data_IF_936344050046
#
_entry.id   IF_936344050046
#
_cell.length_a   1.000
_cell.length_b   1.000
_cell.length_c   1.000
_cell.angle_alpha   90.00
_cell.angle_beta   90.00
_cell.angle_gamma   90.00
#
_symmetry.space_group_name_H-M   'P 1'
#
loop_
_entity.id
_entity.type
_entity.pdbx_description
1 polymer ?
#
# COMPACT_ATOMS: atom_id res chain seq x y z
N UNK A 1 10.82 -0.91 0.72
CA UNK A 1 9.08 -1.24 0.13
C UNK A 1 8.89 -1.21 -1.54
N UNK A 2 9.94 -0.30 -2.02
CA UNK A 2 9.56 -0.43 -3.73
C UNK A 2 9.78 -1.99 -4.46
N UNK A 3 10.69 -2.64 -3.83
CA UNK A 3 11.47 -4.13 -3.85
C UNK A 3 9.72 -4.73 -3.92
N UNK A 4 9.47 -4.99 -2.62
CA UNK A 4 8.37 -5.72 -1.93
C UNK A 4 7.12 -5.51 -2.67
N UNK A 5 6.89 -4.49 -2.73
CA UNK A 5 5.61 -3.42 -3.72
C UNK A 5 5.76 -4.60 -5.24
N UNK A 6 6.68 -4.67 -5.55
CA UNK A 6 6.98 -5.23 -6.99
C UNK A 6 6.54 -6.54 -7.19
N UNK A 7 7.41 -7.45 -6.05
CA UNK A 7 7.15 -8.44 -6.05
C UNK A 7 5.72 -9.45 -5.80
N UNK A 8 5.46 -8.36 -4.41
CA UNK A 8 3.28 -8.85 -4.38
C UNK A 8 2.79 -8.81 -5.70
N UNK A 9 3.02 -7.25 -6.51
CA UNK A 9 2.24 -7.54 -7.53
C UNK A 9 2.09 -8.15 -9.14
N UNK A 10 3.46 -8.38 -9.46
CA UNK A 10 3.73 -9.02 -10.06
C UNK A 10 3.03 -10.84 -9.79
N UNK A 11 3.36 -11.64 -8.66
CA UNK A 11 2.84 -12.82 -8.31
C UNK A 11 1.29 -12.92 -8.18
N UNK A 12 0.95 -11.55 -8.37
CA UNK A 12 -0.86 -11.67 -8.69
C UNK A 12 -1.01 -10.63 -10.07
N UNK A 13 -0.55 -10.43 -10.42
CA UNK A 13 -0.92 -9.63 -11.84
C UNK A 13 -1.50 -9.70 -12.64
N UNK A 14 -1.75 -11.41 -13.08
CA UNK A 14 -2.73 -12.01 -13.83
C UNK A 14 -4.32 -11.89 -13.61
N UNK A 15 -4.19 -11.99 -12.29
CA UNK A 15 -5.62 -12.10 -11.35
C UNK A 15 -5.94 -10.40 -11.06
N UNK A 16 -5.18 -9.43 -11.02
CA UNK A 16 -5.51 -8.18 -9.85
C UNK A 16 -6.28 -6.93 -11.16
N UNK A 17 -6.36 -7.70 -12.30
CA UNK A 17 -6.69 -6.83 -13.30
C UNK A 17 -6.04 -5.11 -13.49
N UNK A 18 -6.95 -4.73 -14.11
CA UNK A 18 -6.67 -3.14 -14.53
C UNK A 18 -6.61 -2.10 -13.12
N UNK A 19 -7.21 -2.51 -12.10
CA UNK A 19 -7.27 -1.92 -10.98
C UNK A 19 -6.15 -1.62 -10.09
N UNK A 20 -6.05 -3.32 -10.02
CA UNK A 20 -4.63 -4.10 -9.77
C UNK A 20 -3.11 -3.13 -10.38
N UNK A 21 -3.28 -2.63 -11.55
CA UNK A 21 -2.35 -2.49 -12.41
C UNK A 21 -1.91 -0.67 -11.97
N UNK A 22 -3.32 -0.01 -11.87
CA UNK A 22 -3.32 1.61 -11.47
C UNK A 22 -2.73 1.69 -10.09
N UNK A 23 -3.48 0.74 -9.41
CA UNK A 23 -2.81 0.95 -7.65
C UNK A 23 -1.37 0.43 -7.29
N UNK A 24 -0.79 -0.42 -8.07
CA UNK A 24 0.61 -0.75 -8.24
C UNK A 24 1.39 0.16 -8.84
N UNK A 25 0.71 1.21 -10.29
CA UNK A 25 1.49 2.28 -11.01
C UNK A 25 1.78 3.24 -9.85
N UNK A 26 1.03 3.97 -8.73
CA UNK A 26 0.53 4.80 -8.01
C UNK A 26 1.54 4.70 -6.93
N UNK A 27 1.43 3.47 -6.61
CA UNK A 27 1.73 3.01 -5.33
C UNK A 27 3.44 2.91 -5.59
N UNK A 28 4.26 2.20 -6.73
CA UNK A 28 5.40 2.35 -7.14
C UNK A 28 6.18 3.95 -7.58
N UNK A 29 5.03 4.70 -7.96
CA UNK A 29 5.78 5.89 -8.51
C UNK A 29 5.51 6.41 -6.90
N UNK A 30 4.36 7.03 -6.15
CA UNK A 30 4.63 7.60 -4.78
C UNK A 30 5.96 7.08 -4.13
N UNK A 31 6.32 5.45 -3.89
CA UNK A 31 7.15 5.23 -3.03
C UNK A 31 8.73 5.50 -3.62
N UNK A 32 8.86 6.17 -5.19
CA UNK A 32 9.80 5.93 -5.71
C UNK A 32 10.23 7.62 -5.61
N UNK A 33 8.93 8.34 -5.29
CA UNK A 33 9.33 9.89 -5.14
C UNK A 33 9.51 10.32 -3.85
N UNK A 34 9.27 9.63 -2.61
CA UNK A 34 10.32 10.39 -1.25
C UNK A 34 11.83 9.44 -1.15
N UNK A 35 11.94 8.41 -2.22
CA UNK A 35 13.50 8.20 -2.19
C UNK A 35 14.26 9.58 -2.33
N UNK A 36 14.99 10.30 -1.36
CA UNK A 36 16.21 10.83 -1.14
C UNK A 36 16.24 12.06 -0.30
N UNK A 37 16.51 12.82 0.02
CA UNK A 37 16.81 13.76 1.32
C UNK A 37 15.38 14.64 0.97
N UNK A 38 15.34 14.43 2.84
CA UNK A 38 13.54 15.41 3.26
C UNK A 38 14.13 16.88 2.94
N UNK A 39 13.21 17.38 1.89
CA UNK A 39 14.14 18.88 1.66
C UNK A 39 12.63 19.32 -0.07
N UNK A 40 12.10 20.09 0.42
CA UNK A 40 11.32 20.92 -0.50
C UNK A 40 12.37 20.63 -1.77
N UNK A 41 11.74 20.12 -2.92
CA UNK A 41 12.41 20.19 -3.67
C UNK A 41 11.26 21.06 -5.07
N UNK A 42 11.44 22.22 -5.31
CA UNK A 42 11.04 23.22 -5.93
C UNK A 42 9.74 24.00 -5.58
N UNK A 43 9.87 23.70 -4.11
CA UNK A 43 8.69 24.69 -2.69
C UNK A 43 8.05 23.28 -2.76
N UNK A 44 8.05 21.81 -3.57
CA UNK A 44 6.90 20.77 -3.16
C UNK A 44 7.25 20.13 -2.11
N UNK A 45 6.67 19.54 -1.32
CA UNK A 45 6.61 18.76 -0.53
C UNK A 45 6.07 17.19 -0.91
N UNK A 46 7.58 16.80 -1.40
CA UNK A 46 7.37 15.84 -1.91
C UNK A 46 7.42 13.98 -1.45
N UNK A 47 7.63 14.26 -0.07
CA UNK A 47 7.17 13.30 1.34
C UNK A 47 5.83 12.62 1.46
N UNK A 48 5.17 14.22 1.29
CA UNK A 48 3.73 14.24 1.24
C UNK A 48 3.23 13.54 0.57
N UNK A 49 2.97 14.17 -0.70
CA UNK A 49 2.32 13.75 -2.24
C UNK A 49 2.73 12.84 -2.45
N UNK A 50 4.32 12.25 -2.54
CA UNK A 50 4.62 11.29 -2.85
C UNK A 50 4.17 9.64 -1.64
N UNK A 51 3.88 10.09 -0.45
CA UNK A 51 3.54 9.32 0.83
C UNK A 51 1.80 8.57 0.41
N UNK A 52 1.10 10.02 0.28
CA UNK A 52 -0.53 10.04 -0.18
C UNK A 52 -0.50 9.07 -1.15
N UNK A 53 0.28 9.30 -2.73
CA UNK A 53 0.07 8.58 -3.81
C UNK A 53 0.39 7.10 -3.63
N UNK A 54 1.48 6.75 -2.57
CA UNK A 54 1.78 5.20 -2.72
C UNK A 54 0.55 4.80 -1.51
N UNK A 55 0.09 6.01 -0.43
CA UNK A 55 -1.49 5.40 0.24
C UNK A 55 -2.25 4.85 -0.51
N UNK A 56 -2.82 5.90 -1.75
CA UNK A 56 -3.98 5.78 -2.20
C UNK A 56 -3.68 4.42 -3.57
N UNK A 57 -2.57 4.11 -3.95
CA UNK A 57 -2.00 3.16 -5.20
C UNK A 57 -2.29 2.22 -4.11
N UNK A 58 -1.56 1.67 -2.85
CA UNK A 58 -2.11 0.74 -2.04
C UNK A 58 -3.35 0.13 -1.56
N UNK A 59 -3.86 1.19 -1.21
CA UNK A 59 -5.64 0.97 -1.30
C UNK A 59 -6.31 0.22 -2.43
N UNK A 60 -5.68 0.68 -3.39
CA UNK A 60 -6.59 0.50 -5.02
C UNK A 60 -5.87 -0.76 -5.31
N UNK A 61 -4.49 -1.57 -4.54
CA UNK A 61 -4.19 -2.66 -5.01
C UNK A 61 -4.96 -3.61 -3.95
N UNK A 62 -5.41 -3.49 -2.52
CA UNK A 62 -5.90 -3.51 -2.02
C UNK A 62 -7.45 -4.27 -2.58
N UNK A 63 -8.15 -3.41 -2.74
CA UNK A 63 -9.46 -2.98 -3.50
C UNK A 63 -9.42 -4.11 -4.33
N UNK A 64 -8.37 -4.24 -5.30
CA UNK A 64 -8.33 -5.35 -6.70
C UNK A 64 -7.92 -6.63 -6.16
N UNK A 65 -7.64 -6.70 -5.04
CA UNK A 65 -7.15 -8.08 -4.61
C UNK A 65 -8.60 -8.91 -3.62
N UNK A 66 -9.30 -7.87 -3.16
CA UNK A 66 -10.63 -8.16 -3.07
C UNK A 66 -11.32 -8.75 -4.08
N UNK A 67 -12.06 -7.53 -4.81
CA UNK A 67 -12.34 -8.08 -5.68
C UNK A 67 -12.52 -9.07 -7.05
N UNK A 68 -11.40 -9.21 -6.81
CA UNK A 68 -10.42 -10.55 -7.28
C UNK A 68 -10.32 -11.74 -6.57
N UNK A 69 -10.65 -11.46 -5.34
CA UNK A 69 -10.36 -13.19 -4.39
C UNK A 69 -8.77 -13.41 -4.12
N UNK A 70 -7.99 -12.30 -4.73
CA UNK A 70 -6.09 -12.81 -5.04
C UNK A 70 -6.16 -12.82 -3.03
N UNK A 71 -6.48 -14.03 -2.66
CA UNK A 71 -5.41 -14.61 -1.40
C UNK A 71 -6.49 -13.92 -0.05
N UNK A 72 -5.93 -14.16 1.22
CA UNK A 72 -6.89 -13.66 2.40
C UNK A 72 -7.29 -12.36 2.12
N UNK A 73 -8.74 -12.28 2.17
CA UNK A 73 -9.92 -11.07 2.24
C UNK A 73 -9.12 -10.21 3.68
N UNK A 74 -8.92 -10.86 4.78
CA UNK A 74 -8.56 -9.63 6.09
C UNK A 74 -7.24 -9.08 5.37
N UNK A 75 -6.21 -9.83 4.90
CA UNK A 75 -5.47 -9.41 4.44
C UNK A 75 -5.24 -7.90 3.36
N UNK A 76 -6.13 -8.33 2.57
CA UNK A 76 -6.49 -7.39 1.85
C UNK A 76 -7.21 -6.18 1.75
N UNK A 77 -8.14 -5.87 3.09
CA UNK A 77 -8.54 -4.65 3.73
C UNK A 77 -7.36 -3.60 4.41
N UNK A 78 -5.84 -4.47 4.47
CA UNK A 78 -5.11 -3.66 5.39
C UNK A 78 -5.06 -2.28 4.89
N UNK A 79 -4.38 -1.95 3.76
CA UNK A 79 -4.43 -0.98 3.14
C UNK A 79 -5.29 -0.15 2.93
N UNK A 80 -6.63 -0.12 2.57
CA UNK A 80 -8.05 0.44 2.41
C UNK A 80 -7.93 0.47 3.93
N UNK A 81 -8.04 -0.08 4.48
CA UNK A 81 -8.19 0.55 5.92
C UNK A 81 -7.25 1.48 6.74
N UNK A 82 -5.59 1.73 6.23
CA UNK A 82 -5.02 2.70 6.53
C UNK A 82 -5.18 3.90 6.21
N UNK A 83 -6.15 3.60 4.65
CA UNK A 83 -6.16 5.34 4.07
C UNK A 83 -7.45 5.77 4.48
N UNK A 84 -7.96 5.14 4.81
CA UNK A 84 -9.75 5.10 5.24
C UNK A 84 -9.40 6.14 6.73
N UNK A 85 -8.34 5.11 7.34
CA UNK A 85 -7.65 5.76 9.18
C UNK A 85 -7.69 6.67 8.77
N UNK A 86 -6.48 7.45 7.91
CA UNK A 86 -5.77 8.24 7.62
C UNK A 86 -6.40 9.40 7.18
N UNK A 87 -7.41 9.42 6.70
CA UNK A 87 -8.66 10.11 5.90
C UNK A 87 -9.22 10.91 6.67
N UNK A 88 -9.76 9.58 7.93
CA UNK A 88 -10.41 10.31 9.02
C UNK A 88 -9.31 10.85 10.56
N UNK A 89 -8.39 10.22 10.41
CA UNK A 89 -7.45 11.52 11.40
C UNK A 89 -6.96 12.63 10.54
N UNK A 90 -6.76 13.18 9.29
CA UNK A 90 -6.93 14.28 8.37
C UNK A 90 -8.07 15.46 9.12
N UNK A 91 -9.34 14.73 8.92
CA UNK A 91 -10.28 15.30 8.79
C UNK A 91 -10.44 15.63 10.54
N UNK A 92 -10.26 14.82 11.54
CA UNK A 92 -10.35 15.37 12.66
C UNK A 92 -9.33 15.81 13.13
N UNK A 93 -7.94 16.59 12.78
CA UNK A 93 -7.23 16.81 13.40
C UNK A 93 -6.30 15.95 14.07
N UNK A 94 -6.50 14.79 14.34
CA UNK A 94 -6.11 13.56 15.20
C UNK A 94 -4.64 13.13 14.69
N UNK A 95 -3.35 13.22 15.44
CA UNK A 95 -2.10 12.68 14.78
C UNK A 95 -2.04 11.46 15.11
N UNK A 96 -2.80 10.82 16.12
CA UNK A 96 -3.12 9.33 16.44
C UNK A 96 -3.26 8.37 14.86
N UNK A 97 -4.27 9.08 14.73
CA UNK A 97 -5.65 8.22 13.55
C UNK A 97 -4.56 8.85 12.20
N UNK A 98 -3.97 10.25 12.09
CA UNK A 98 -3.85 10.27 10.94
C UNK A 98 -2.24 10.27 10.27
N UNK A 99 -1.28 9.60 11.57
CA UNK A 99 -0.13 9.03 10.99
C UNK A 99 0.58 8.00 11.39
N UNK A 100 0.61 7.73 13.17
CA UNK A 100 0.67 6.18 13.25
C UNK A 100 -0.16 5.57 13.21
N UNK A 101 -1.45 5.14 13.32
CA UNK A 101 -2.20 3.93 13.06
C UNK A 101 -2.24 3.64 11.48
N UNK A 102 -2.59 4.60 10.72
CA UNK A 102 -2.28 4.26 9.18
C UNK A 102 -0.65 3.79 9.00
N UNK A 103 0.75 4.23 9.32
CA UNK A 103 1.83 3.55 9.57
C UNK A 103 2.19 2.51 9.84
N UNK A 104 1.39 2.16 11.03
CA UNK A 104 1.72 0.83 11.54
C UNK A 104 1.01 0.26 10.56
N UNK A 105 -0.36 0.06 9.85
CA UNK A 105 -1.26 -0.73 9.27
C UNK A 105 -0.41 -0.67 7.68
N UNK A 106 0.26 0.15 6.93
CA UNK A 106 1.18 0.01 5.72
C UNK A 106 1.94 -0.63 6.33
N UNK A 107 2.65 -0.76 7.16
CA UNK A 107 4.10 -1.55 7.51
C UNK A 107 3.17 -3.55 7.54
N UNK A 108 2.60 -3.47 8.19
CA UNK A 108 2.10 -5.05 8.83
C UNK A 108 1.09 -5.12 7.80
N UNK A 109 0.78 -4.13 6.39
CA UNK A 109 -0.06 -5.09 5.35
C UNK A 109 1.34 -5.72 3.76
N UNK A 110 2.24 -5.14 4.17
CA UNK A 110 3.79 -5.43 3.41
C UNK A 110 3.80 -6.61 4.29
N UNK A 111 3.97 -6.62 5.52
CA UNK A 111 4.67 -7.91 6.41
C UNK A 111 3.41 -9.53 6.15
N UNK A 112 2.43 -9.58 6.24
CA UNK A 112 0.82 -9.99 6.00
C UNK A 112 1.11 -10.37 5.06
N UNK A 113 0.95 -9.88 3.31
CA UNK A 113 1.47 -10.26 2.47
C UNK A 113 2.65 -11.40 2.20
N UNK A 114 3.52 -10.55 2.73
CA UNK A 114 4.96 -11.05 2.34
C UNK A 114 4.81 -12.70 2.63
N UNK A 115 4.39 -12.66 4.43
CA UNK A 115 4.22 -13.80 4.85
C UNK A 115 3.59 -14.44 4.19
N UNK A 116 1.97 -14.66 4.00
CA UNK A 116 1.51 -15.07 3.39
C UNK A 116 1.88 -15.49 2.07
N UNK A 117 2.75 -14.88 1.40
CA UNK A 117 3.09 -15.32 -0.31
C UNK A 117 4.34 -16.62 0.12
N UNK A 118 5.59 -16.59 1.53
CA UNK A 118 6.42 -17.39 1.46
C UNK A 118 5.64 -18.89 2.21
N UNK A 119 4.74 -18.57 2.93
CA UNK A 119 4.26 -19.66 3.41
C UNK A 119 2.78 -20.59 2.58
N UNK A 120 2.54 -19.98 1.79
CA UNK A 120 1.23 -20.62 0.24
C UNK A 120 2.17 -21.01 -0.66
N UNK A 121 3.68 -21.00 -0.18
CA UNK A 121 4.50 -21.28 -1.16
C UNK A 121 4.88 -22.96 -0.61
N UNK A 122 5.27 -22.78 0.65
CA UNK A 122 5.87 -24.21 1.64
C UNK A 122 4.35 -24.79 1.68
N UNK A 123 3.17 -24.32 2.27
CA UNK A 123 2.15 -25.19 1.57
C UNK A 123 1.85 -26.08 0.75
N UNK A 124 2.46 -26.43 -0.80
CA UNK A 124 1.80 -27.41 -1.88
C UNK A 124 2.01 -28.81 -1.40
N UNK A 125 1.13 -29.21 -0.69
CA UNK A 125 0.30 -30.26 -0.20
C UNK A 125 -1.24 -29.86 -0.76
#
# INVERSE_FOLDING_TARGET
MLFGLIGIYLKSADRTGWLGLIGFALAAAGLASIVGPDALMFGIEFYLIGGTLAMIGLALLGIARLKNSVGPKGIALIWPSALAVGTLGTLTMNPLLGFMIPGVLFGVGFVAIGLHLIYAKQGAL
#
